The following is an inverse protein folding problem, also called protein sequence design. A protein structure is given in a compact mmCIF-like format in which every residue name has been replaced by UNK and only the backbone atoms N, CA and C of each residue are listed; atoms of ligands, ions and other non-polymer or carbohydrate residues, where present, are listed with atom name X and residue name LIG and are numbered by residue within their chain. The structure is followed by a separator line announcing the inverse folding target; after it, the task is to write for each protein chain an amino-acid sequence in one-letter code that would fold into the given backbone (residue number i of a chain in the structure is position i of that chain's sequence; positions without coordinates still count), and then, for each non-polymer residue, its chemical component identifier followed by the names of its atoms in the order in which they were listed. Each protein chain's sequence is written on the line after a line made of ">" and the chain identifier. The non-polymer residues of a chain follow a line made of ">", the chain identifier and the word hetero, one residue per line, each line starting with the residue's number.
data_IF_881032802847
#
_entry.id   IF_881032802847
#
_cell.length_a   1.000
_cell.length_b   1.000
_cell.length_c   1.000
_cell.angle_alpha   90.00
_cell.angle_beta   90.00
_cell.angle_gamma   90.00
#
_symmetry.space_group_name_H-M   'P 1'
#
loop_
_entity.id
_entity.type
_entity.pdbx_description
1 polymer ?
#
# COMPACT_ATOMS: atom_id res chain seq x y z
N UNK A 1 -34.30 -60.81 32.38
CA UNK A 1 -34.96 -59.97 31.59
C UNK A 1 -33.90 -59.05 31.24
N UNK A 2 -33.84 -58.68 29.46
CA UNK A 2 -33.83 -57.89 28.32
C UNK A 2 -32.47 -57.02 28.80
N UNK A 3 -31.76 -57.27 27.63
CA UNK A 3 -30.32 -56.40 27.19
C UNK A 3 -30.72 -55.30 26.60
N UNK A 4 -30.09 -54.02 27.37
CA UNK A 4 -29.38 -53.22 26.38
C UNK A 4 -28.57 -52.49 25.93
N UNK A 5 -28.23 -52.78 25.11
CA UNK A 5 -27.10 -52.12 24.42
C UNK A 5 -27.29 -50.72 24.17
N UNK A 6 -26.01 -49.76 24.67
CA UNK A 6 -25.54 -48.57 24.05
C UNK A 6 -24.99 -48.08 23.11
N UNK A 7 -25.28 -47.67 21.77
CA UNK A 7 -24.41 -47.71 20.79
C UNK A 7 -23.34 -46.22 21.18
N UNK A 8 -22.65 -45.65 20.79
CA UNK A 8 -21.85 -44.98 21.43
C UNK A 8 -21.51 -44.20 19.85
N UNK A 9 -22.25 -43.13 19.76
CA UNK A 9 -22.03 -42.21 18.21
C UNK A 9 -20.44 -41.48 18.34
N UNK A 10 -20.21 -42.11 17.51
CA UNK A 10 -18.70 -41.07 16.77
C UNK A 10 -19.34 -40.01 15.81
N UNK A 11 -18.87 -38.79 16.38
CA UNK A 11 -18.97 -37.63 15.72
C UNK A 11 -17.78 -37.16 15.18
N UNK A 12 -17.66 -37.38 13.98
CA UNK A 12 -16.64 -36.34 12.98
C UNK A 12 -16.67 -34.82 13.31
N UNK A 13 -15.50 -34.57 14.07
CA UNK A 13 -15.35 -32.99 13.62
C UNK A 13 -14.53 -32.65 12.26
N UNK A 14 -15.52 -32.19 11.41
CA UNK A 14 -14.95 -31.04 10.02
C UNK A 14 -14.25 -29.98 10.20
N UNK A 15 -12.74 -29.94 10.11
CA UNK A 15 -11.96 -28.90 10.45
C UNK A 15 -12.21 -28.00 9.35
N UNK A 16 -12.97 -27.29 9.09
CA UNK A 16 -12.83 -25.84 7.67
C UNK A 16 -11.29 -25.49 7.99
N UNK A 17 -10.72 -25.25 7.04
CA UNK A 17 -9.24 -24.43 6.84
C UNK A 17 -10.04 -23.14 6.25
N UNK A 18 -10.30 -22.18 7.29
CA UNK A 18 -10.02 -20.94 6.87
C UNK A 18 -8.85 -20.28 5.41
N UNK A 19 -9.63 -19.39 4.17
CA UNK A 19 -8.16 -18.98 3.69
C UNK A 19 -7.95 -17.91 4.58
N UNK A 20 -6.66 -18.04 4.50
CA UNK A 20 -5.48 -16.70 5.13
C UNK A 20 -6.43 -15.43 4.30
N UNK A 21 -6.11 -14.87 4.24
CA UNK A 21 -6.63 -13.34 3.95
C UNK A 21 -5.49 -12.97 4.20
N UNK A 22 -4.64 -12.89 2.97
CA UNK A 22 -3.45 -11.89 2.64
C UNK A 22 -3.34 -10.53 3.31
N UNK A 23 -2.91 -10.66 4.85
CA UNK A 23 -2.75 -9.19 5.74
C UNK A 23 -1.85 -8.69 5.32
N UNK A 24 -2.24 -7.42 4.06
CA UNK A 24 -1.28 -6.58 3.59
C UNK A 24 -0.58 -5.87 5.02
N UNK A 25 0.80 -6.27 4.12
CA UNK A 25 2.10 -6.01 5.46
C UNK A 25 2.33 -4.45 5.52
N UNK A 26 1.38 -4.14 6.83
CA UNK A 26 1.28 -2.50 7.51
C UNK A 26 3.42 -2.19 7.48
N UNK A 27 3.51 -1.66 7.30
CA UNK A 27 4.99 -0.77 7.51
C UNK A 27 5.01 -0.26 8.22
N UNK A 28 5.18 -1.03 9.39
CA UNK A 28 5.84 -0.17 10.72
C UNK A 28 6.97 0.33 10.38
N UNK A 29 7.65 0.95 10.05
CA UNK A 29 8.75 2.15 9.78
C UNK A 29 9.18 2.75 10.33
N UNK A 30 10.13 3.17 11.19
CA UNK A 30 10.26 4.67 11.79
C UNK A 30 10.28 5.58 10.92
N UNK A 31 9.25 6.71 11.16
CA UNK A 31 8.88 7.25 9.56
C UNK A 31 9.77 8.50 9.75
N UNK A 32 10.26 8.15 8.17
CA UNK A 32 10.99 9.67 7.57
C UNK A 32 10.21 10.92 7.09
N UNK A 33 10.64 11.85 6.28
CA UNK A 33 9.84 12.51 6.34
C UNK A 33 8.55 12.79 5.16
N UNK A 34 7.39 12.90 5.46
CA UNK A 34 6.51 12.76 4.95
C UNK A 34 5.94 14.21 4.56
N UNK A 35 5.02 14.29 3.33
CA UNK A 35 4.74 15.53 2.65
C UNK A 35 3.39 15.27 2.01
N UNK A 36 2.29 15.54 2.50
CA UNK A 36 0.91 15.97 1.36
C UNK A 36 0.69 16.91 1.02
N UNK A 37 -0.11 16.86 -0.12
CA UNK A 37 -1.04 17.97 -0.69
C UNK A 37 -2.44 17.75 -0.43
N UNK A 38 -3.77 18.14 -0.84
CA UNK A 38 -4.92 17.77 -0.36
C UNK A 38 -5.18 16.45 -1.36
N UNK A 39 -4.57 15.40 -2.30
CA UNK A 39 -5.09 14.67 -2.87
C UNK A 39 -3.94 13.82 -2.46
N UNK A 40 -3.16 13.67 -2.72
CA UNK A 40 -1.43 12.64 -2.40
C UNK A 40 -0.54 12.89 -1.47
N UNK A 41 -0.37 12.12 -1.05
CA UNK A 41 0.84 12.05 0.05
C UNK A 41 2.05 11.10 -0.28
N UNK A 42 2.76 11.86 0.60
CA UNK A 42 4.68 10.98 0.11
C UNK A 42 4.58 10.72 1.06
N UNK A 43 5.12 9.06 1.55
CA UNK A 43 5.94 8.85 2.85
C UNK A 43 7.86 8.25 2.45
N UNK A 44 8.37 8.59 3.51
CA UNK A 44 9.22 7.86 3.19
C UNK A 44 10.14 7.46 4.51
N UNK A 45 10.86 6.71 4.68
CA UNK A 45 11.29 5.80 5.79
C UNK A 45 13.00 5.80 5.77
N UNK A 46 14.10 6.08 6.96
CA UNK A 46 15.54 5.75 6.20
C UNK A 46 15.58 4.33 6.81
N UNK A 47 16.75 4.02 5.78
CA UNK A 47 16.74 2.34 5.98
C UNK A 47 18.55 1.57 6.94
N UNK A 48 19.32 3.40 6.84
CA UNK A 48 20.41 2.91 7.26
C UNK A 48 21.47 3.30 6.34
N UNK A 49 21.31 3.11 4.84
CA UNK A 49 21.93 3.03 4.09
C UNK A 49 21.69 4.57 2.70
N UNK A 50 19.94 4.29 2.65
CA UNK A 50 19.21 4.68 1.79
C UNK A 50 17.77 5.29 2.68
N UNK A 51 17.03 5.04 1.38
CA UNK A 51 15.74 5.88 2.47
C UNK A 51 14.47 4.63 1.40
N UNK A 52 13.14 4.19 1.57
CA UNK A 52 12.12 3.80 1.07
C UNK A 52 11.03 4.81 0.98
N UNK A 53 10.31 4.67 0.26
CA UNK A 53 9.30 5.75 -0.40
C UNK A 53 8.26 5.21 -0.98
N UNK A 54 6.88 5.44 -0.46
CA UNK A 54 5.51 5.32 -0.82
C UNK A 54 4.51 6.47 -0.91
N UNK A 55 3.69 6.08 -1.26
CA UNK A 55 2.20 6.98 -1.13
C UNK A 55 1.39 6.68 -1.36
N UNK A 56 0.15 7.78 -1.29
CA UNK A 56 -1.33 7.41 -1.14
C UNK A 56 -2.07 8.16 -1.48
N UNK A 57 -3.28 7.67 -2.34
CA UNK A 57 -4.21 8.82 -2.28
C UNK A 57 -5.35 9.30 -1.04
N UNK A 58 -5.33 10.43 -0.76
CA UNK A 58 -6.22 11.08 0.45
C UNK A 58 -7.61 11.13 -0.18
N UNK A 59 -8.11 11.18 -1.10
CA UNK A 59 -9.46 11.44 -1.45
C UNK A 59 -9.15 10.13 -2.75
N UNK A 60 -10.09 9.15 -2.26
CA UNK A 60 -9.66 8.31 -3.81
C UNK A 60 -9.69 8.39 -5.35
N UNK A 61 -9.03 7.71 -6.29
CA UNK A 61 -9.36 8.17 -7.48
C UNK A 61 -9.60 6.46 -8.14
N UNK A 62 -10.77 6.93 -9.16
CA UNK A 62 -11.80 5.81 -10.17
C UNK A 62 -10.14 4.97 -10.63
N UNK A 63 -9.73 5.71 -11.52
CA UNK A 63 -8.45 5.59 -12.29
C UNK A 63 -7.48 5.97 -11.62
N UNK A 64 -6.10 5.89 -11.69
CA UNK A 64 -5.22 6.76 -11.08
C UNK A 64 -3.96 6.26 -11.04
N UNK A 65 -3.11 6.72 -10.44
CA UNK A 65 -1.68 6.04 -10.40
C UNK A 65 -0.78 7.08 -9.58
N UNK A 66 0.58 7.03 -9.02
CA UNK A 66 1.70 7.71 -8.53
C UNK A 66 2.95 7.47 -8.76
N UNK A 67 3.23 8.80 -9.86
CA UNK A 67 5.27 8.58 -10.13
C UNK A 67 5.74 9.25 -9.26
N UNK A 68 6.54 8.62 -8.92
CA UNK A 68 7.80 8.78 -7.72
C UNK A 68 9.09 9.24 -8.28
N UNK A 69 9.84 10.29 -8.09
CA UNK A 69 10.80 10.86 -8.70
C UNK A 69 12.10 11.23 -7.59
N UNK A 70 13.56 11.10 -7.76
CA UNK A 70 14.21 11.14 -6.89
C UNK A 70 15.72 11.19 -7.30
N UNK A 71 16.48 11.48 -5.90
CA UNK A 71 17.95 11.26 -6.48
C UNK A 71 18.57 10.26 -7.09
N UNK A 72 19.57 10.61 -7.73
CA UNK A 72 20.32 9.24 -8.34
C UNK A 72 19.62 8.92 -9.69
N UNK A 73 18.54 9.70 -10.20
CA UNK A 73 17.60 9.18 -11.46
C UNK A 73 16.69 8.03 -10.95
N UNK A 74 16.55 8.15 -9.76
CA UNK A 74 15.38 7.56 -9.19
C UNK A 74 13.81 7.49 -10.24
N UNK A 75 13.72 6.94 -10.37
CA UNK A 75 11.96 7.02 -11.38
C UNK A 75 11.58 5.69 -10.75
N UNK A 76 10.23 5.76 -10.60
CA UNK A 76 9.40 4.85 -10.00
C UNK A 76 7.47 5.21 -10.59
N UNK A 77 6.89 4.02 -10.83
CA UNK A 77 5.44 4.31 -10.82
C UNK A 77 4.35 3.19 -10.46
N UNK A 78 3.35 3.27 -9.74
CA UNK A 78 2.54 2.42 -9.35
C UNK A 78 1.75 2.43 -10.46
N UNK A 79 0.89 0.86 -10.46
CA UNK A 79 0.16 0.23 -11.47
C UNK A 79 -1.05 1.40 -11.81
N UNK A 80 -1.38 1.66 -13.07
CA UNK A 80 -2.71 2.57 -12.94
C UNK A 80 -3.90 1.59 -12.72
N UNK A 81 -4.99 2.30 -11.72
CA UNK A 81 -5.95 1.00 -10.77
C UNK A 81 -6.81 2.55 -10.20
N UNK A 82 -8.21 1.55 -10.19
CA UNK A 82 -8.52 2.16 -8.63
C UNK A 82 -7.72 2.24 -7.62
N UNK A 83 -7.88 3.58 -6.74
CA UNK A 83 -7.55 3.30 -5.36
C UNK A 83 -8.40 4.18 -4.40
N UNK A 84 -8.17 3.29 -3.51
CA UNK A 84 -9.08 3.80 -2.13
C UNK A 84 -8.06 5.18 -1.46
N UNK A 85 -9.12 5.89 -0.81
CA UNK A 85 -8.56 6.66 0.06
C UNK A 85 -8.12 5.98 1.03
N UNK A 86 -6.56 6.63 1.47
CA UNK A 86 -5.87 5.84 2.54
C UNK A 86 -5.16 4.85 2.25
N UNK A 87 -5.28 3.96 0.62
CA UNK A 87 -4.40 3.57 0.14
C UNK A 87 -2.91 3.40 -0.35
N UNK A 88 -2.32 2.39 0.34
CA UNK A 88 -0.88 3.08 0.27
C UNK A 88 -0.22 1.98 -1.09
N UNK A 89 0.57 2.98 -2.23
CA UNK A 89 1.09 2.04 -2.92
C UNK A 89 2.10 0.69 -2.06
N UNK A 90 2.72 0.27 -3.44
CA UNK A 90 4.10 -0.52 -2.72
C UNK A 90 5.24 0.61 -2.08
N UNK A 91 6.52 0.04 -1.45
CA UNK A 91 7.43 1.11 -0.71
C UNK A 91 8.40 0.59 -2.08
N UNK A 92 9.42 1.31 -2.21
CA UNK A 92 10.25 1.56 -3.19
C UNK A 92 11.78 1.77 -2.44
N UNK A 93 13.29 1.35 -3.31
CA UNK A 93 13.82 1.69 -2.45
C UNK A 93 14.66 2.36 -3.00
N UNK A 94 15.89 3.45 -2.77
CA UNK A 94 16.77 4.16 -3.11
C UNK A 94 17.90 4.56 -2.46
N UNK A 95 18.78 5.60 -2.98
CA UNK A 95 19.46 6.22 -2.07
C UNK A 95 20.35 7.76 -2.82
N UNK A 96 21.17 8.22 -1.39
CA UNK A 96 21.39 9.28 -2.06
C UNK A 96 20.67 10.81 -1.50
N UNK A 97 21.07 12.16 -1.67
CA UNK A 97 20.10 13.06 -0.78
C UNK A 97 19.75 13.93 -1.72
N UNK A 98 19.06 14.57 -1.16
CA UNK A 98 18.13 15.41 -2.42
C UNK A 98 16.43 15.72 -1.78
N UNK A 99 15.48 15.70 -2.84
CA UNK A 99 14.67 15.42 -2.46
C UNK A 99 13.65 14.25 -3.74
N UNK A 100 12.56 13.50 -2.71
CA UNK A 100 11.49 12.92 -3.37
C UNK A 100 10.82 13.65 -3.56
N UNK A 101 9.80 12.95 -4.87
CA UNK A 101 8.68 13.65 -4.85
C UNK A 101 7.84 12.74 -5.24
N UNK A 102 6.45 12.82 -5.11
CA UNK A 102 5.05 11.96 -5.84
C UNK A 102 4.01 12.48 -6.59
N UNK A 103 4.13 12.51 -7.50
CA UNK A 103 2.86 12.76 -8.63
C UNK A 103 1.85 11.95 -8.68
N UNK A 104 0.59 12.49 -8.24
CA UNK A 104 -0.46 11.85 -8.33
C UNK A 104 -1.28 12.11 -9.55
N UNK A 105 -1.68 11.02 -10.47
CA UNK A 105 -2.95 11.19 -11.45
C UNK A 105 -3.81 11.01 -11.35
N UNK A 106 -4.83 11.46 -11.99
CA UNK A 106 -5.98 10.49 -11.75
C UNK A 106 -6.75 11.08 -13.49
N UNK A 107 -7.32 10.18 -13.98
CA UNK A 107 -8.68 9.80 -15.34
C UNK A 107 -9.98 10.25 -15.06
N UNK A 108 -10.26 11.59 -15.27
CA UNK A 108 -11.80 11.44 -15.42
C UNK A 108 -11.62 11.62 -17.37
N UNK A 109 -13.14 11.48 -17.79
CA UNK A 109 -13.33 11.49 -18.82
C UNK A 109 -12.31 11.18 -20.23
N UNK A 110 -11.94 10.05 -19.76
CA UNK A 110 -10.61 9.43 -20.96
C UNK A 110 -9.26 10.22 -20.55
N UNK A 111 -9.05 11.60 -19.95
CA UNK A 111 -7.85 12.50 -19.75
C UNK A 111 -7.13 12.62 -18.32
N UNK A 112 -5.57 12.36 -18.74
CA UNK A 112 -5.09 12.33 -17.32
C UNK A 112 -4.83 13.58 -16.79
N UNK A 113 -4.93 13.73 -15.65
CA UNK A 113 -4.57 15.25 -15.26
C UNK A 113 -4.03 14.69 -13.95
N UNK A 114 -2.86 15.46 -13.78
CA UNK A 114 -2.19 15.45 -11.96
C UNK A 114 -3.02 15.93 -11.37
N UNK A 115 -3.11 15.32 -10.03
CA UNK A 115 -3.77 15.78 -8.99
C UNK A 115 -2.79 16.43 -7.41
N UNK A 116 -1.48 16.23 -7.88
CA UNK A 116 -0.69 17.02 -7.01
C UNK A 116 0.83 16.43 -6.86
N UNK A 117 1.53 17.34 -6.35
CA UNK A 117 2.97 16.69 -6.61
C UNK A 117 3.86 17.16 -5.29
N UNK A 118 3.44 16.67 -4.39
CA UNK A 118 4.44 17.04 -2.59
C UNK A 118 5.94 16.14 -3.21
N UNK A 119 6.72 17.11 -2.55
CA UNK A 119 8.15 16.52 -2.41
C UNK A 119 8.93 16.91 -0.88
N UNK A 120 9.75 15.82 -0.93
CA UNK A 120 10.18 15.72 0.34
C UNK A 120 11.35 15.52 0.46
N UNK A 121 12.40 16.30 1.56
CA UNK A 121 13.80 16.00 1.52
C UNK A 121 13.96 14.69 2.22
N UNK A 122 15.18 13.65 1.62
CA UNK A 122 15.68 13.04 2.25
C UNK A 122 17.14 12.61 2.20
#
# INVERSE_FOLDING_TARGET
>A
MRLKSAIATIATLAATVAPFAAAGTAHASANGPSGCNNNVCIYTSYTGTGWRVWGEFRSGAAEGHIDFWGPNGFHASSPNGYWTAGGDTQAWSGSGNGQLCAQGWSRANGTWSSVGLPCVAV
#
